data_IF_397318015903
#
_entry.id   IF_397318015903
#
_cell.length_a   1.000
_cell.length_b   1.000
_cell.length_c   1.000
_cell.angle_alpha   90.00
_cell.angle_beta   90.00
_cell.angle_gamma   90.00
#
_symmetry.space_group_name_H-M   'P 1'
#
loop_
_entity.id
_entity.type
_entity.pdbx_description
1 polymer ?
#
# COMPACT_ATOMS: atom_id res chain seq x y z
N UNK A 1 7.23 0.93 -17.81
CA UNK A 1 7.36 2.02 -19.15
C UNK A 1 6.05 2.31 -18.51
N UNK A 2 5.91 4.32 -18.31
CA UNK A 2 4.89 5.44 -18.16
C UNK A 2 4.15 5.86 -19.45
N UNK A 3 3.24 5.55 -20.26
CA UNK A 3 2.88 6.31 -21.37
C UNK A 3 2.31 7.20 -20.91
N UNK A 4 2.22 8.19 -22.26
CA UNK A 4 1.25 9.54 -22.14
C UNK A 4 0.40 9.37 -23.50
N UNK A 5 -1.02 8.83 -23.29
CA UNK A 5 -1.42 8.35 -24.99
C UNK A 5 -2.16 9.49 -25.39
N UNK A 6 -2.53 11.06 -24.63
CA UNK A 6 -2.84 12.21 -25.66
C UNK A 6 -1.72 12.56 -26.07
N UNK A 7 0.04 12.44 -25.79
CA UNK A 7 1.23 12.48 -26.39
C UNK A 7 1.53 11.71 -27.38
N UNK A 8 0.58 10.27 -27.51
CA UNK A 8 1.26 9.10 -27.94
C UNK A 8 3.19 8.98 -27.77
N UNK A 9 3.63 9.14 -26.55
CA UNK A 9 4.70 9.12 -26.75
C UNK A 9 5.03 8.35 -24.43
N UNK A 10 5.96 7.24 -24.99
CA UNK A 10 6.59 7.22 -23.35
C UNK A 10 7.46 8.33 -22.29
N UNK A 11 6.58 8.19 -21.42
CA UNK A 11 7.53 9.88 -21.12
C UNK A 11 8.00 9.33 -19.27
N UNK A 12 8.29 7.87 -19.41
CA UNK A 12 9.29 7.38 -18.13
C UNK A 12 9.03 5.70 -17.75
N UNK A 13 10.36 5.58 -17.51
CA UNK A 13 10.61 4.31 -17.26
C UNK A 13 11.55 4.23 -15.69
N UNK A 14 10.73 2.89 -15.19
CA UNK A 14 11.45 2.47 -13.90
C UNK A 14 11.67 1.25 -14.36
N UNK A 15 12.83 0.92 -14.19
CA UNK A 15 13.19 -0.80 -14.25
C UNK A 15 13.58 -1.23 -12.80
N UNK A 16 13.24 -2.84 -12.56
CA UNK A 16 13.47 -3.47 -11.25
C UNK A 16 14.00 -4.50 -11.92
N UNK A 17 15.06 -5.22 -10.73
CA UNK A 17 15.86 -6.16 -10.83
C UNK A 17 14.79 -7.46 -10.46
N UNK A 18 13.63 -7.29 -10.06
CA UNK A 18 12.90 -8.35 -10.02
C UNK A 18 11.49 -8.26 -9.96
N UNK A 19 10.77 -9.30 -9.98
CA UNK A 19 9.04 -9.30 -10.52
C UNK A 19 8.34 -8.11 -9.65
N UNK A 20 7.52 -7.07 -10.66
CA UNK A 20 6.79 -6.22 -10.43
C UNK A 20 5.59 -7.32 -10.09
N UNK A 21 5.14 -7.02 -8.94
CA UNK A 21 3.81 -8.16 -7.87
C UNK A 21 2.68 -6.91 -8.45
N UNK A 22 2.78 -5.28 -7.61
CA UNK A 22 1.55 -4.37 -8.61
C UNK A 22 2.10 -3.22 -8.80
N UNK A 23 1.28 -2.26 -9.42
CA UNK A 23 1.44 -1.07 -9.15
C UNK A 23 0.13 -0.46 -8.79
N UNK A 24 0.57 0.56 -7.92
CA UNK A 24 -0.58 2.02 -7.60
C UNK A 24 -0.16 3.03 -7.83
N UNK A 25 -1.35 3.72 -8.31
CA UNK A 25 -0.85 4.97 -8.65
C UNK A 25 -2.23 6.09 -7.99
N UNK A 26 -1.50 7.03 -7.62
CA UNK A 26 -2.37 8.43 -7.22
C UNK A 26 -1.83 9.49 -8.13
N UNK A 27 -2.79 10.39 -8.04
CA UNK A 27 -2.16 12.10 -8.67
C UNK A 27 -0.54 12.44 -8.88
N UNK A 28 -0.08 12.50 -7.53
CA UNK A 28 1.14 12.69 -6.94
C UNK A 28 2.37 11.33 -7.19
N UNK A 29 1.99 10.45 -6.94
CA UNK A 29 2.72 9.47 -6.61
C UNK A 29 2.46 7.73 -7.79
N UNK A 30 3.64 7.09 -7.26
CA UNK A 30 3.84 5.73 -8.57
C UNK A 30 4.07 4.89 -7.21
N UNK A 31 3.61 3.99 -7.10
CA UNK A 31 3.78 3.09 -5.92
C UNK A 31 3.96 1.69 -6.43
N UNK A 32 5.03 1.10 -6.35
CA UNK A 32 5.78 0.11 -7.41
C UNK A 32 5.72 -1.38 -5.73
N UNK A 33 5.42 -2.06 -6.08
CA UNK A 33 5.31 -3.46 -4.82
C UNK A 33 6.34 -4.69 -5.62
N UNK A 34 7.03 -4.90 -5.21
CA UNK A 34 7.65 -6.31 -5.75
C UNK A 34 7.69 -7.38 -4.23
N UNK A 35 8.20 -8.45 -4.25
CA UNK A 35 7.90 -9.61 -3.70
C UNK A 35 8.24 -9.29 -2.28
N UNK A 36 9.17 -8.42 -1.87
CA UNK A 36 9.63 -8.17 -0.41
C UNK A 36 9.54 -6.41 0.20
N UNK A 37 9.80 -5.60 -0.98
CA UNK A 37 9.85 -4.23 -1.17
C UNK A 37 8.66 -3.33 -1.81
N UNK A 38 8.44 -2.01 -1.28
CA UNK A 38 7.78 -1.79 -1.75
C UNK A 38 8.45 0.10 -2.37
N UNK A 39 8.46 0.23 -3.08
CA UNK A 39 8.90 1.79 -3.99
C UNK A 39 8.17 2.67 -3.88
N UNK A 40 7.95 4.22 -3.45
CA UNK A 40 7.03 5.44 -3.75
C UNK A 40 7.60 5.89 -4.02
N UNK A 41 7.64 6.44 -5.38
CA UNK A 41 8.05 7.67 -6.21
C UNK A 41 6.91 8.92 -6.39
N UNK A 42 7.50 10.02 -6.49
CA UNK A 42 7.07 11.35 -6.94
C UNK A 42 6.80 10.85 -8.50
N UNK A 43 5.37 11.35 -9.04
CA UNK A 43 4.78 10.97 -10.61
C UNK A 43 5.43 12.10 -11.41
N UNK A 44 5.79 13.58 -10.84
CA UNK A 44 6.06 14.21 -11.77
C UNK A 44 7.23 14.25 -11.83
N UNK A 45 8.61 14.08 -11.37
CA UNK A 45 9.36 13.46 -11.56
C UNK A 45 10.40 12.26 -11.51
N UNK A 46 10.10 11.04 -11.34
CA UNK A 46 9.87 10.14 -10.80
C UNK A 46 11.51 9.52 -10.20
N UNK A 47 11.37 10.78 -8.70
CA UNK A 47 12.30 10.21 -7.81
C UNK A 47 11.47 9.88 -6.38
N UNK A 48 12.37 8.75 -6.62
CA UNK A 48 12.36 7.64 -5.07
C UNK A 48 12.35 8.87 -3.87
N UNK A 49 11.27 8.39 -3.64
CA UNK A 49 10.81 9.02 -2.06
C UNK A 49 10.87 8.19 -1.03
N UNK A 50 10.42 6.71 -1.13
CA UNK A 50 10.30 5.98 -0.23
C UNK A 50 10.43 4.26 -0.45
N UNK A 51 11.37 3.77 0.56
CA UNK A 51 11.74 2.14 0.25
C UNK A 51 10.62 1.58 1.53
N UNK A 52 9.99 0.91 1.39
CA UNK A 52 9.58 -0.09 2.73
C UNK A 52 9.76 -1.48 2.61
N UNK A 53 10.69 -1.80 3.53
CA UNK A 53 10.38 -3.02 3.38
C UNK A 53 9.37 -4.25 4.41
N UNK A 54 8.60 -5.11 3.60
CA UNK A 54 6.93 -5.50 3.91
C UNK A 54 8.07 -7.39 4.05
N UNK A 55 6.93 -8.53 5.12
CA UNK A 55 7.66 -9.93 4.79
C UNK A 55 7.04 -9.83 3.25
N UNK A 56 7.11 -11.26 3.06
CA UNK A 56 6.67 -11.69 1.33
C UNK A 56 5.75 -11.84 0.74
N UNK A 57 5.26 -10.78 -0.13
CA UNK A 57 4.36 -10.28 -0.53
C UNK A 57 3.55 -10.66 -2.13
N UNK A 58 3.95 -11.98 -2.35
CA UNK A 58 3.45 -12.48 -3.72
C UNK A 58 2.65 -11.85 -4.18
N UNK A 59 1.40 -11.26 -3.47
CA UNK A 59 -0.10 -11.28 -4.20
C UNK A 59 0.24 -9.52 -4.55
N UNK A 60 1.23 -8.73 -3.84
CA UNK A 60 1.07 -7.55 -4.65
C UNK A 60 0.42 -6.30 -3.83
N UNK A 61 0.21 -7.13 -2.44
CA UNK A 61 -0.65 -6.52 -1.69
C UNK A 61 -0.22 -4.92 -1.13
N UNK A 62 -1.13 -3.54 -1.73
CA UNK A 62 -0.71 -2.62 -1.29
C UNK A 62 -2.08 -1.42 -1.83
N UNK A 63 -2.21 -1.17 -1.10
CA UNK A 63 -3.56 0.05 -1.16
C UNK A 63 -3.19 1.81 -0.78
N UNK A 64 -3.51 2.50 -1.44
CA UNK A 64 -3.51 3.91 -1.23
C UNK A 64 -4.47 4.71 -1.41
N UNK A 65 -4.60 5.76 -0.18
CA UNK A 65 -5.90 6.77 -0.23
C UNK A 65 -6.09 7.70 -1.53
N UNK A 66 -7.21 7.85 -2.02
CA UNK A 66 -7.24 8.57 -3.66
C UNK A 66 -7.51 9.79 -3.37
N UNK A 67 -8.42 10.38 -2.24
CA UNK A 67 -8.52 11.75 -2.02
C UNK A 67 -7.71 12.59 -1.62
N UNK A 68 -7.72 13.77 -2.22
CA UNK A 68 -6.83 14.92 -2.74
C UNK A 68 -6.04 14.80 -1.14
N UNK A 69 -5.00 15.76 -0.87
CA UNK A 69 -4.35 15.90 0.44
C UNK A 69 -3.04 14.78 0.91
N UNK A 70 -2.72 14.94 1.97
CA UNK A 70 -1.55 13.98 2.38
C UNK A 70 -1.83 11.72 2.02
N UNK A 71 -0.82 11.43 1.29
CA UNK A 71 -1.08 10.12 0.97
C UNK A 71 -1.22 8.82 2.46
N UNK A 72 -1.38 8.47 2.53
CA UNK A 72 -2.18 7.36 3.08
C UNK A 72 -2.04 5.76 2.65
N UNK A 73 -0.72 5.19 2.77
CA UNK A 73 -0.54 4.08 2.13
C UNK A 73 -0.44 2.93 2.99
N UNK A 74 -1.57 1.94 2.85
CA UNK A 74 -1.38 0.32 3.40
C UNK A 74 -0.59 -0.83 2.80
N UNK A 75 0.31 -1.48 3.50
CA UNK A 75 1.28 -2.99 3.57
C UNK A 75 0.78 -3.78 3.64
N UNK A 76 1.47 -5.00 3.41
CA UNK A 76 1.91 -5.87 4.86
C UNK A 76 2.74 -5.40 5.31
N UNK A 77 2.87 -5.85 6.88
CA UNK A 77 3.92 -5.29 7.70
C UNK A 77 5.29 -5.92 7.37
N UNK A 78 6.23 -6.44 8.51
CA UNK A 78 7.32 -7.68 8.84
C UNK A 78 7.03 -8.68 9.49
N UNK A 79 5.71 -8.84 10.25
CA UNK A 79 5.65 -10.21 10.79
C UNK A 79 3.96 -10.26 9.93
N UNK A 80 3.48 -11.98 10.19
CA UNK A 80 2.84 -12.39 10.25
C UNK A 80 1.54 -11.95 10.17
N UNK A 81 0.24 -11.18 9.27
CA UNK A 81 -0.91 -10.94 9.83
C UNK A 81 -0.88 -9.43 10.50
N UNK A 82 0.36 -8.56 9.92
CA UNK A 82 0.60 -7.74 10.25
C UNK A 82 -0.02 -6.38 9.07
N UNK A 83 -0.44 -5.24 9.28
CA UNK A 83 -0.91 -4.30 8.80
C UNK A 83 0.34 -3.05 8.92
N UNK A 84 1.17 -2.87 8.18
CA UNK A 84 1.71 -1.31 8.14
C UNK A 84 0.85 -0.65 7.33
N UNK A 85 0.97 0.61 7.76
CA UNK A 85 0.10 2.16 7.29
C UNK A 85 0.65 3.06 7.69
N UNK A 86 1.30 4.42 6.34
CA UNK A 86 1.99 4.77 6.45
C UNK A 86 1.52 6.56 6.34
N UNK A 87 1.18 7.21 7.11
CA UNK A 87 0.72 8.41 7.34
C UNK A 87 1.52 9.57 6.83
N UNK A 88 1.97 9.69 5.48
CA UNK A 88 3.07 10.70 4.64
C UNK A 88 2.64 12.31 5.25
N UNK A 89 1.49 12.64 5.82
CA UNK A 89 1.28 13.80 6.05
C UNK A 89 1.69 14.43 7.48
N UNK A 90 1.80 13.10 8.47
CA UNK A 90 1.66 13.28 9.97
C UNK A 90 3.45 12.51 9.88
N UNK A 91 3.76 12.18 8.91
CA UNK A 91 4.99 11.34 9.10
C UNK A 91 5.32 10.70 10.09
N UNK A 92 3.90 9.42 10.31
CA UNK A 92 3.94 8.32 10.94
C UNK A 92 3.46 7.11 10.95
N UNK A 93 3.86 6.15 11.01
CA UNK A 93 4.10 4.74 10.93
C UNK A 93 3.14 4.10 11.96
N UNK A 94 2.10 3.50 11.60
CA UNK A 94 1.26 2.38 12.48
C UNK A 94 1.49 0.89 12.25
N UNK A 95 1.79 -0.04 12.97
CA UNK A 95 1.61 -1.28 13.00
C UNK A 95 -0.05 -1.85 13.60
N UNK A 96 -0.64 -2.41 12.69
CA UNK A 96 -1.68 -3.41 13.04
C UNK A 96 -1.73 -4.77 13.20
N UNK A 97 -1.60 -5.48 14.20
CA UNK A 97 -1.78 -7.13 14.50
C UNK A 97 -2.92 -7.42 13.99
N UNK A 98 -3.43 -7.36 12.61
CA UNK A 98 -4.64 -7.42 12.54
C UNK A 98 -5.40 -8.68 12.51
N UNK A 99 -4.15 -9.73 12.46
CA UNK A 99 -4.81 -11.08 12.38
C UNK A 99 -3.40 -12.46 12.90
N UNK A 100 -3.65 -13.75 13.16
CA UNK A 100 -2.66 -14.75 13.33
C UNK A 100 -2.19 -14.85 12.42
N UNK A 101 -2.73 -14.97 11.24
CA UNK A 101 -2.88 -15.53 10.02
C UNK A 101 -2.32 -14.76 9.10
N UNK A 102 -1.57 -15.30 7.26
CA UNK A 102 -1.04 -14.11 6.41
C UNK A 102 -2.51 -13.43 6.41
N UNK A 103 -2.15 -11.53 6.30
CA UNK A 103 -3.27 -10.98 5.63
C UNK A 103 -3.05 -11.76 3.94
N UNK A 104 -4.61 -11.57 3.92
CA UNK A 104 -5.05 -12.35 2.46
C UNK A 104 -5.04 -11.42 1.21
N UNK A 105 -6.24 -10.65 2.16
CA UNK A 105 -6.57 -9.03 1.09
C UNK A 105 -6.61 -7.86 2.49
N UNK A 106 -6.85 -6.70 1.69
CA UNK A 106 -7.19 -5.82 2.55
C UNK A 106 -7.72 -4.29 1.46
N UNK A 107 -8.67 -3.52 2.01
CA UNK A 107 -9.34 -2.55 1.33
C UNK A 107 -8.73 -1.43 2.16
N UNK A 108 -8.68 -0.06 1.40
CA UNK A 108 -8.66 0.91 2.16
C UNK A 108 -9.42 2.17 1.86
N UNK A 109 -10.08 2.62 2.53
CA UNK A 109 -11.56 3.70 2.66
C UNK A 109 -10.18 4.66 1.56
N UNK A 110 -11.24 5.18 0.51
CA UNK A 110 -10.78 6.57 -0.15
C UNK A 110 -10.14 7.32 0.45
N UNK A 111 -10.67 7.99 1.83
CA UNK A 111 -9.78 9.03 2.32
C UNK A 111 -8.64 8.60 3.26
N UNK A 112 -8.22 7.36 2.95
CA UNK A 112 -7.54 6.26 4.07
C UNK A 112 -7.66 6.76 5.69
N UNK A 113 -8.85 6.58 5.94
CA UNK A 113 -9.54 7.03 7.58
C UNK A 113 -9.24 5.35 7.78
N UNK A 114 -9.76 4.51 7.28
CA UNK A 114 -10.53 3.17 7.49
C UNK A 114 -9.87 2.16 6.62
N UNK A 115 -9.61 0.68 7.37
CA UNK A 115 -9.36 -0.44 6.76
C UNK A 115 -9.86 -1.18 6.87
N UNK A 116 -10.34 -2.27 5.62
CA UNK A 116 -10.89 -3.60 5.97
C UNK A 116 -10.10 -4.81 5.57
N UNK A 117 -9.82 -5.39 6.34
CA UNK A 117 -8.40 -6.86 6.11
C UNK A 117 -9.16 -8.34 6.74
N UNK A 118 -8.85 -8.96 5.44
CA UNK A 118 -9.39 -10.64 5.93
C UNK A 118 -7.80 -11.57 5.58
N UNK A 119 -7.56 -12.55 6.22
CA UNK A 119 -6.28 -12.89 6.64
C UNK A 119 -6.92 -14.54 5.49
N UNK A 120 -5.57 -15.36 5.31
CA UNK A 120 -5.79 -16.87 4.86
C UNK A 120 -6.84 -17.89 5.86
N UNK A 121 -7.00 -17.69 6.45
CA UNK A 121 -8.38 -18.97 7.24
C UNK A 121 -9.54 -18.37 6.74
N UNK A 122 -9.40 -17.08 6.29
CA UNK A 122 -11.30 -16.68 5.52
C UNK A 122 -12.23 -16.72 6.48
N UNK A 123 -11.67 -16.57 7.49
CA UNK A 123 -12.90 -16.86 8.93
C UNK A 123 -13.93 -15.15 9.49
N UNK A 124 -12.89 -14.34 9.30
CA UNK A 124 -13.52 -12.92 9.67
C UNK A 124 -12.64 -12.23 8.58
N UNK A 125 -13.36 -10.93 9.22
CA UNK A 125 -13.28 -9.17 8.70
C UNK A 125 -13.17 -8.57 9.40
N UNK A 126 -12.00 -7.62 9.34
CA UNK A 126 -11.79 -6.65 10.78
C UNK A 126 -11.75 -5.56 9.99
N UNK A 127 -12.52 -3.98 10.33
CA UNK A 127 -12.30 -2.88 10.18
C UNK A 127 -11.76 -2.56 11.71
N UNK A 128 -10.27 -1.48 10.58
CA UNK A 128 -9.76 -0.44 11.91
C UNK A 128 -9.62 1.17 11.53
N UNK A 129 -9.45 1.47 12.37
CA UNK A 129 -8.92 3.25 12.07
C UNK A 129 -7.38 2.94 12.00
N UNK A 130 -7.43 3.70 10.68
CA UNK A 130 -5.99 3.74 10.46
C UNK A 130 -4.86 4.66 11.31
N UNK A 131 -5.72 5.79 11.91
CA UNK A 131 -4.69 6.84 12.45
C UNK A 131 -4.04 6.13 13.34
N UNK A 132 -4.97 5.55 15.17
CA UNK A 132 -4.35 4.48 15.87
C UNK A 132 -4.66 3.56 15.99
N UNK A 133 -4.92 2.17 14.54
CA UNK A 133 -5.00 1.15 14.67
C UNK A 133 -6.27 0.31 15.59
N UNK A 134 -7.02 1.59 16.05
CA UNK A 134 -8.22 0.34 16.94
C UNK A 134 -9.11 -0.28 15.77
N UNK A 135 -9.33 -1.16 16.21
CA UNK A 135 -10.32 -2.21 16.11
C UNK A 135 -11.82 -1.39 16.20
N UNK A 136 -12.32 -1.22 15.01
CA UNK A 136 -13.88 -0.62 14.86
C UNK A 136 -15.44 -1.79 14.92
N UNK A 137 -14.57 -3.01 14.03
CA UNK A 137 -15.57 -4.18 13.57
C UNK A 137 -14.83 -5.32 13.44
N UNK A 138 -15.60 -6.57 13.88
CA UNK A 138 -15.47 -7.83 13.57
C UNK A 138 -16.31 -8.40 12.95
N UNK A 139 -16.81 -9.28 11.64
CA UNK A 139 -17.52 -9.96 11.46
C UNK A 139 -17.14 -11.47 10.98
#
# INVERSE_FOLDING_TARGET
MIWDDHQNRCIGELSFRSEVQAVRLRRDRIVVVLEQKIFVYNFADLKLLHQIETIANPKGLCAVSQVSGSLVLVCPGLQKGQVRVEHYGSKRTKFILAHDSRIACFALSQDGRFIATASSKGTLVRVFNTLDGTLLQEV
#
